data_IF_674659534894
#
_entry.id   IF_674659534894
#
_cell.length_a   1.000
_cell.length_b   1.000
_cell.length_c   1.000
_cell.angle_alpha   90.00
_cell.angle_beta   90.00
_cell.angle_gamma   90.00
#
_symmetry.space_group_name_H-M   'P 1'
#
loop_
_entity.id
_entity.type
_entity.pdbx_description
1 polymer ?
#
# COMPACT_ATOMS: atom_id res chain seq x y z
N UNK A 1 -2.65 -29.06 -7.88
CA UNK A 1 -2.45 -28.68 -6.04
C UNK A 1 -2.25 -26.79 -6.04
N UNK A 2 -2.61 -26.12 -6.42
CA UNK A 2 -2.11 -24.71 -6.51
C UNK A 2 -1.37 -24.76 -5.01
N UNK A 3 -0.30 -24.46 -4.68
CA UNK A 3 0.94 -23.96 -3.54
C UNK A 3 0.35 -22.59 -3.12
N UNK A 4 -0.37 -22.33 -2.24
CA UNK A 4 -0.76 -21.40 -1.99
C UNK A 4 0.49 -20.52 -1.01
N UNK A 5 1.24 -19.90 -1.25
CA UNK A 5 2.50 -19.04 -0.82
C UNK A 5 1.83 -18.31 0.02
N UNK A 6 2.83 -18.13 1.18
CA UNK A 6 2.07 -17.24 2.12
C UNK A 6 2.99 -16.26 2.51
N UNK A 7 2.26 -14.80 1.85
CA UNK A 7 3.85 -13.77 2.66
C UNK A 7 3.59 -13.25 3.92
N UNK A 8 4.54 -11.74 4.31
CA UNK A 8 4.42 -11.22 5.53
C UNK A 8 4.89 -9.71 5.22
N UNK A 9 3.60 -8.69 5.69
CA UNK A 9 3.73 -7.43 5.45
C UNK A 9 3.74 -6.60 6.19
N UNK A 10 4.17 -5.35 6.15
CA UNK A 10 4.08 -4.29 7.33
C UNK A 10 2.97 -3.72 7.22
N UNK A 11 1.98 -3.44 8.06
CA UNK A 11 0.44 -2.43 7.58
C UNK A 11 1.41 -0.87 8.75
N UNK A 12 0.41 0.31 8.19
CA UNK A 12 1.03 1.51 9.20
C UNK A 12 -0.04 1.24 10.52
N UNK A 13 0.52 1.63 11.15
CA UNK A 13 -0.02 1.77 12.92
C UNK A 13 -0.76 2.89 12.96
N UNK A 14 -0.87 4.06 12.23
CA UNK A 14 -1.54 4.87 12.25
C UNK A 14 -2.82 4.75 11.25
N UNK A 15 -3.66 4.56 11.80
CA UNK A 15 -4.84 4.42 11.16
C UNK A 15 -5.65 5.11 10.14
N UNK A 16 -4.95 6.21 10.35
CA UNK A 16 -5.90 7.49 9.58
C UNK A 16 -4.91 7.73 8.01
N UNK A 17 -3.20 7.24 8.18
CA UNK A 17 -2.35 7.13 6.89
C UNK A 17 -2.78 6.09 6.16
N UNK A 18 -3.60 4.62 7.11
CA UNK A 18 -3.72 4.02 6.42
C UNK A 18 -4.58 3.73 5.59
N UNK A 19 -6.11 4.93 5.55
CA UNK A 19 -7.08 5.30 4.69
C UNK A 19 -6.57 5.90 3.75
N UNK A 20 -5.92 7.00 4.26
CA UNK A 20 -5.65 7.34 2.85
C UNK A 20 -4.69 6.74 2.14
N UNK A 21 -3.50 5.81 2.28
CA UNK A 21 -3.20 4.83 1.52
C UNK A 21 -3.98 3.97 0.62
N UNK A 22 -4.75 3.36 1.36
CA UNK A 22 -5.71 2.57 0.95
C UNK A 22 -7.34 3.13 0.10
N UNK A 23 -7.69 4.41 -0.03
CA UNK A 23 -8.30 5.45 -0.05
C UNK A 23 -7.49 5.71 -2.03
N UNK A 24 -6.48 6.10 -1.74
CA UNK A 24 -5.78 5.82 -3.29
C UNK A 24 -5.23 4.30 -4.30
N UNK A 25 -5.02 3.77 -3.30
CA UNK A 25 -5.79 2.11 -4.17
C UNK A 25 -6.87 1.71 -4.64
N UNK A 26 -8.04 2.45 -4.27
CA UNK A 26 -9.27 1.84 -4.13
C UNK A 26 -9.16 2.46 -5.73
N UNK A 27 -9.26 3.88 -5.94
CA UNK A 27 -9.66 4.56 -6.67
C UNK A 27 -8.66 4.63 -7.80
N UNK A 28 -7.54 4.14 -7.82
CA UNK A 28 -6.72 3.19 -8.89
C UNK A 28 -7.26 2.07 -9.32
N UNK A 29 -8.00 1.02 -8.76
CA UNK A 29 -8.36 -0.16 -8.82
C UNK A 29 -9.49 -0.58 -8.15
N UNK A 30 -10.59 -0.50 -8.09
CA UNK A 30 -11.85 -0.81 -7.06
C UNK A 30 -11.61 -2.47 -7.10
N UNK A 31 -10.72 -3.09 -8.04
CA UNK A 31 -10.22 -4.88 -7.45
C UNK A 31 -8.91 -4.79 -6.84
N UNK A 32 -8.51 -3.73 -5.61
CA UNK A 32 -7.58 -3.99 -4.98
C UNK A 32 -7.87 -4.67 -3.90
N UNK A 33 -7.19 -5.56 -3.40
CA UNK A 33 -7.46 -7.36 -2.69
C UNK A 33 -7.09 -6.47 -0.92
N UNK A 34 -5.96 -5.85 -1.08
CA UNK A 34 -5.17 -5.86 -0.07
C UNK A 34 -5.17 -4.46 0.42
N UNK A 35 -4.65 -4.04 1.84
CA UNK A 35 -4.74 -2.65 2.03
C UNK A 35 -3.25 -2.00 1.55
N UNK A 36 -2.74 -1.20 1.61
CA UNK A 36 -1.54 -0.32 1.43
C UNK A 36 -0.29 -1.19 2.52
N UNK A 37 0.35 -1.77 2.45
CA UNK A 37 1.55 -2.24 3.00
C UNK A 37 3.09 -2.41 2.09
N UNK A 38 3.89 -2.75 2.93
CA UNK A 38 5.12 -3.43 2.72
C UNK A 38 5.08 -4.56 2.56
N UNK A 39 5.06 -5.51 1.36
CA UNK A 39 5.36 -7.13 1.97
C UNK A 39 6.96 -6.97 1.95
N UNK A 40 7.60 -8.03 3.06
CA UNK A 40 8.88 -8.02 3.73
C UNK A 40 9.51 -9.09 3.62
N UNK A 41 8.41 -10.27 3.65
CA UNK A 41 8.99 -11.71 3.85
C UNK A 41 7.92 -13.02 2.75
N UNK A 42 8.43 -13.62 2.46
CA UNK A 42 8.17 -14.69 1.44
C UNK A 42 8.53 -14.59 -0.55
N UNK A 43 7.49 -15.67 -0.91
CA UNK A 43 6.86 -16.44 -0.59
C UNK A 43 6.95 -17.80 0.63
N UNK A 44 6.70 -18.02 1.10
CA UNK A 44 6.48 -18.87 2.23
C UNK A 44 5.20 -20.33 1.57
N UNK A 45 6.42 -22.01 2.15
CA UNK A 45 5.37 -22.85 1.48
C UNK A 45 3.87 -22.87 2.43
N UNK A 46 4.65 -22.71 3.55
CA UNK A 46 3.31 -22.41 4.58
C UNK A 46 3.00 -21.15 5.77
N UNK A 47 2.05 -20.94 6.31
CA UNK A 47 2.15 -20.30 7.11
C UNK A 47 3.24 -20.49 8.29
N UNK A 48 3.85 -19.60 8.40
CA UNK A 48 5.04 -19.78 9.81
C UNK A 48 4.08 -19.68 11.11
N UNK A 49 5.20 -20.12 12.17
CA UNK A 49 3.94 -20.22 13.83
C UNK A 49 4.56 -19.01 14.17
N UNK A 50 3.50 -18.63 15.39
CA UNK A 50 3.31 -17.06 16.07
C UNK A 50 4.60 -17.01 16.55
N UNK A 51 5.52 -17.80 17.44
CA UNK A 51 6.51 -17.16 18.01
C UNK A 51 7.76 -16.39 16.72
N UNK A 52 7.43 -17.02 15.67
CA UNK A 52 8.27 -16.51 14.51
C UNK A 52 7.84 -14.83 13.93
N UNK A 53 6.35 -14.83 13.98
CA UNK A 53 6.02 -13.71 13.74
C UNK A 53 5.96 -12.25 14.63
N UNK A 54 5.53 -12.90 16.35
CA UNK A 54 5.77 -12.25 17.26
C UNK A 54 8.11 -12.00 17.26
N UNK A 55 8.50 -12.75 17.41
CA UNK A 55 10.27 -12.55 17.20
C UNK A 55 10.30 -11.10 16.21
N UNK A 56 9.73 -11.15 15.04
CA UNK A 56 10.05 -10.06 13.92
C UNK A 56 9.02 -9.04 14.33
N UNK A 57 8.07 -9.20 14.82
CA UNK A 57 7.42 -7.60 15.48
C UNK A 57 7.93 -6.86 16.31
N UNK A 58 8.53 -7.81 17.37
CA UNK A 58 9.63 -7.08 18.23
C UNK A 58 10.70 -6.43 17.67
N UNK A 59 11.17 -6.73 16.33
CA UNK A 59 12.60 -5.82 15.63
C UNK A 59 11.62 -5.19 14.90
N UNK A 60 10.46 -4.62 14.10
CA UNK A 60 9.87 -3.46 13.51
C UNK A 60 8.96 -2.97 14.06
N UNK A 61 7.98 -3.35 14.87
CA UNK A 61 7.38 -2.67 15.59
C UNK A 61 7.63 -1.49 16.03
N UNK A 62 6.60 -0.32 15.81
CA UNK A 62 6.75 1.33 16.22
C UNK A 62 8.07 1.95 15.48
N UNK A 63 8.92 1.65 14.62
CA UNK A 63 9.96 1.88 13.28
C UNK A 63 9.02 2.40 12.37
N UNK A 64 9.58 3.94 12.43
CA UNK A 64 9.38 5.25 11.33
C UNK A 64 10.16 4.68 10.41
N UNK A 65 9.40 4.28 8.91
CA UNK A 65 9.89 3.97 7.81
C UNK A 65 9.71 5.44 6.94
N UNK A 66 10.60 5.99 6.37
CA UNK A 66 10.81 7.21 5.19
C UNK A 66 9.96 6.64 4.36
N UNK A 67 8.72 7.32 3.40
CA UNK A 67 8.59 6.58 1.93
C UNK A 67 9.20 8.49 1.40
N UNK A 68 10.07 8.11 0.68
CA UNK A 68 10.99 9.03 0.28
C UNK A 68 10.35 9.81 -1.42
N UNK A 69 10.04 8.47 -2.17
CA UNK A 69 9.58 9.09 -3.68
C UNK A 69 8.51 8.15 -4.34
N UNK A 70 7.94 8.34 -5.37
CA UNK A 70 7.33 7.39 -6.37
C UNK A 70 8.71 6.97 -7.08
N UNK A 71 8.02 5.60 -7.60
CA UNK A 71 8.84 4.89 -8.31
C UNK A 71 8.20 4.08 -9.10
N UNK A 72 8.59 3.58 -9.83
CA UNK A 72 7.56 2.60 -11.07
C UNK A 72 8.41 1.60 -11.69
N UNK A 73 7.70 0.12 -12.17
CA UNK A 73 8.31 -0.90 -12.72
C UNK A 73 8.40 -0.55 -14.61
N UNK A 74 7.90 0.00 -14.75
CA UNK A 74 7.69 0.49 -16.26
C UNK A 74 8.89 -0.04 -17.38
N UNK A 75 10.34 -0.17 -16.85
CA UNK A 75 11.27 -0.75 -17.50
C UNK A 75 11.36 -1.96 -17.53
N UNK A 76 10.58 -2.61 -16.71
CA UNK A 76 10.49 -4.61 -16.58
C UNK A 76 9.45 -4.99 -17.06
N UNK A 77 8.31 -3.81 -17.77
CA UNK A 77 7.73 -4.37 -18.66
C UNK A 77 6.00 -4.54 -17.90
N UNK A 78 6.21 -3.84 -16.70
CA UNK A 78 4.95 -3.93 -15.39
C UNK A 78 4.41 -2.66 -15.44
N UNK A 79 3.17 -2.41 -15.16
CA UNK A 79 2.54 -1.33 -14.90
C UNK A 79 2.45 -0.93 -13.30
N UNK A 80 3.35 -0.99 -12.62
CA UNK A 80 3.68 -1.09 -11.43
C UNK A 80 4.09 0.51 -10.96
N UNK A 81 2.98 1.03 -10.29
CA UNK A 81 3.71 2.38 -9.65
C UNK A 81 3.54 2.24 -7.53
N UNK A 82 4.53 3.14 -7.46
CA UNK A 82 5.02 2.23 -5.85
C UNK A 82 5.40 3.51 -5.28
N UNK A 83 4.98 3.90 -4.07
CA UNK A 83 5.73 4.18 -2.56
C UNK A 83 7.06 3.53 -2.79
N UNK A 84 8.36 4.34 -2.92
CA UNK A 84 9.23 4.02 -2.28
C UNK A 84 9.84 3.99 -0.79
N UNK A 85 10.19 2.98 -0.06
CA UNK A 85 10.90 3.21 1.66
C UNK A 85 12.16 3.43 1.15
N UNK A 86 12.59 4.10 2.05
CA UNK A 86 14.27 4.01 2.20
C UNK A 86 14.76 3.37 3.19
N UNK A 87 16.40 2.99 2.89
CA UNK A 87 16.68 2.37 3.63
C UNK A 87 16.38 1.89 5.27
N UNK A 88 16.39 1.19 5.76
CA UNK A 88 15.98 1.01 7.42
C UNK A 88 16.34 -0.11 8.04
N UNK A 89 17.59 -0.07 9.10
CA UNK A 89 18.46 -1.21 9.41
C UNK A 89 17.39 -2.36 10.02
N UNK A 90 16.32 -1.94 10.81
CA UNK A 90 15.24 -2.70 11.12
C UNK A 90 14.52 -3.60 9.92
N UNK A 91 14.17 -2.89 8.73
CA UNK A 91 13.85 -3.31 8.05
C UNK A 91 14.84 -4.05 7.33
N UNK A 92 15.98 -4.11 6.84
CA UNK A 92 16.78 -5.02 6.36
C UNK A 92 16.70 -6.33 7.33
N UNK A 93 16.67 -6.21 8.62
CA UNK A 93 16.83 -7.27 9.41
C UNK A 93 15.09 -8.25 9.28
N UNK A 94 14.12 -7.68 8.92
CA UNK A 94 13.14 -8.58 8.40
C UNK A 94 12.72 -8.97 7.26
N UNK A 95 13.68 -8.66 6.47
CA UNK A 95 13.50 -8.77 5.03
C UNK A 95 13.57 -10.23 4.70
N UNK A 96 12.95 -10.81 4.23
CA UNK A 96 13.35 -11.96 3.50
C UNK A 96 12.41 -12.76 2.12
N UNK A 97 13.01 -11.99 1.22
CA UNK A 97 11.71 -12.50 -0.05
C UNK A 97 12.86 -13.55 -0.67
N UNK A 98 12.69 -15.04 -1.27
CA UNK A 98 13.04 -15.46 -1.31
C UNK A 98 13.39 -15.54 -3.03
N UNK A 99 12.45 -15.24 -3.93
CA UNK A 99 12.59 -14.92 -5.13
C UNK A 99 13.16 -13.53 -5.43
N UNK A 100 13.29 -12.68 -4.40
CA UNK A 100 13.77 -11.50 -5.17
C UNK A 100 15.19 -10.86 -4.33
N UNK A 101 16.32 -10.93 -4.61
CA UNK A 101 17.63 -10.41 -3.97
C UNK A 101 17.52 -8.80 -3.59
N UNK A 102 17.17 -7.89 -4.11
CA UNK A 102 16.90 -6.67 -4.24
C UNK A 102 15.86 -6.31 -2.69
N UNK A 103 17.26 -5.78 -1.77
CA UNK A 103 16.10 -4.88 -1.13
C UNK A 103 15.53 -3.62 -1.23
N UNK A 104 14.76 -3.61 -2.24
CA UNK A 104 13.90 -2.68 -2.57
C UNK A 104 12.11 -2.62 -1.76
N UNK A 105 12.08 -2.56 -0.57
CA UNK A 105 11.06 -2.01 -0.04
C UNK A 105 10.09 -0.93 -0.57
N UNK A 106 8.35 -1.33 -0.77
CA UNK A 106 7.73 -0.36 -1.12
C UNK A 106 6.36 -0.69 -0.41
N UNK A 107 5.38 0.51 -0.87
CA UNK A 107 3.82 0.46 -1.15
C UNK A 107 3.37 0.18 -2.06
N UNK A 108 2.77 -0.62 -2.68
CA UNK A 108 2.19 -0.57 -4.26
C UNK A 108 1.27 0.11 -4.33
N UNK A 109 1.23 1.06 -5.23
CA UNK A 109 -0.73 1.82 -5.04
C UNK A 109 -1.18 1.19 -6.12
N UNK A 110 -0.42 1.08 -7.63
CA UNK A 110 -1.68 0.24 -8.64
C UNK A 110 -0.29 -0.75 -9.38
N UNK A 111 -1.30 -1.81 -9.67
CA UNK A 111 -0.55 -2.53 -10.55
C UNK A 111 -1.77 -3.47 -11.61
N UNK A 112 -1.64 -2.46 -12.82
CA UNK A 112 -3.01 -3.21 -13.51
C UNK A 112 -2.53 -3.48 -15.00
N UNK A 113 -3.59 -3.72 -15.63
CA UNK A 113 -3.49 -3.97 -17.11
C UNK A 113 -2.93 -2.67 -17.97
N UNK A 114 -3.74 -1.31 -17.35
CA UNK A 114 -3.84 -0.22 -18.15
C UNK A 114 -2.63 0.48 -18.00
N UNK A 115 -1.97 0.37 -18.74
CA UNK A 115 -0.20 1.21 -18.57
C UNK A 115 -0.50 2.98 -19.18
N UNK A 116 -1.29 3.24 -19.98
CA UNK A 116 -1.79 4.90 -19.89
C UNK A 116 -2.45 5.34 -18.97
N UNK A 117 -2.89 4.24 -17.74
CA UNK A 117 -3.48 4.90 -16.43
C UNK A 117 -2.55 5.16 -15.74
N UNK A 118 -1.48 3.67 -15.68
CA UNK A 118 -0.01 3.92 -14.79
C UNK A 118 0.99 4.99 -15.18
N UNK A 119 1.01 5.68 -16.54
CA UNK A 119 1.78 6.69 -16.50
C UNK A 119 1.42 7.18 -16.00
N UNK A 120 -0.10 8.21 -16.24
CA UNK A 120 -0.32 9.26 -16.01
C UNK A 120 -0.36 9.30 -14.23
N UNK A 121 -0.67 8.64 -13.79
CA UNK A 121 -1.00 8.12 -12.16
C UNK A 121 0.88 8.68 -11.90
N UNK A 122 1.47 7.95 -12.53
CA UNK A 122 3.25 7.74 -11.79
C UNK A 122 3.25 9.45 -12.43
N UNK A 123 3.53 10.08 -13.46
CA UNK A 123 3.73 11.58 -13.56
C UNK A 123 2.51 12.47 -12.35
N UNK A 124 2.01 12.32 -12.26
CA UNK A 124 0.73 13.04 -11.50
C UNK A 124 1.40 13.18 -10.15
N UNK A 125 1.56 11.87 -9.39
CA UNK A 125 2.05 11.75 -8.28
C UNK A 125 3.83 12.42 -8.21
N UNK A 126 4.71 12.14 -8.73
CA UNK A 126 6.08 12.62 -9.12
C UNK A 126 5.74 14.31 -9.40
N UNK A 127 4.89 14.59 -9.70
CA UNK A 127 4.86 16.34 -10.15
C UNK A 127 5.12 16.63 -8.61
N UNK A 128 4.87 16.59 -7.59
CA UNK A 128 4.46 17.05 -6.62
C UNK A 128 4.55 16.15 -5.24
N UNK A 129 4.99 15.21 -5.44
CA UNK A 129 5.00 14.14 -4.02
C UNK A 129 6.27 14.61 -3.08
N UNK A 130 5.20 15.02 -1.97
CA UNK A 130 6.43 15.02 -0.46
C UNK A 130 6.17 13.60 0.02
N UNK A 131 7.40 13.67 0.66
CA UNK A 131 7.87 12.63 1.60
C UNK A 131 7.11 12.24 2.67
N UNK A 132 6.57 11.24 3.75
CA UNK A 132 5.65 10.82 4.84
C UNK A 132 6.47 9.88 5.46
N UNK A 133 6.33 9.36 6.84
CA UNK A 133 6.30 8.93 7.96
C UNK A 133 5.89 7.68 8.11
N UNK A 134 5.99 6.60 7.78
CA UNK A 134 5.41 5.21 8.01
C UNK A 134 6.05 4.48 9.28
N UNK A 135 5.02 4.52 10.64
CA UNK A 135 5.33 4.21 11.85
C UNK A 135 4.31 2.60 11.81
N UNK A 136 5.41 1.34 11.65
CA UNK A 136 4.92 0.37 11.51
C UNK A 136 4.33 -0.51 12.82
N UNK A 137 3.29 -0.41 12.30
CA UNK A 137 2.26 -1.55 13.04
C UNK A 137 2.92 -3.15 13.70
N UNK A 138 2.82 -4.17 13.25
CA UNK A 138 3.94 -5.40 13.30
C UNK A 138 3.27 -5.73 12.44
N UNK A 139 4.44 -6.59 11.97
CA UNK A 139 4.13 -8.22 11.06
C UNK A 139 3.28 -9.33 10.94
N UNK A 140 2.61 -8.83 10.10
CA UNK A 140 1.38 -9.67 9.76
C UNK A 140 1.31 -10.63 8.97
N UNK A 141 0.69 -11.23 8.78
CA UNK A 141 0.15 -12.40 7.83
C UNK A 141 -0.78 -11.88 6.14
N UNK A 142 0.21 -12.49 5.04
CA UNK A 142 -0.80 -11.69 4.11
C UNK A 142 -1.81 -12.41 3.97
N UNK A 143 -3.08 -12.49 3.65
CA UNK A 143 -3.92 -13.31 3.63
C UNK A 143 -4.11 -13.85 2.28
N UNK A 144 -4.29 -15.09 2.14
CA UNK A 144 -3.88 -16.11 0.76
C UNK A 144 -4.65 -15.49 -0.19
N UNK A 145 -4.74 -15.66 -1.83
CA UNK A 145 -5.53 -15.85 -2.40
C UNK A 145 -6.76 -16.92 -2.21
N UNK A 146 -7.16 -16.80 -1.93
CA UNK A 146 -8.95 -18.26 -1.29
C UNK A 146 -9.61 -17.00 -1.97
N UNK A 147 -10.14 -18.13 -3.43
CA UNK A 147 -11.28 -17.53 -4.22
C UNK A 147 -12.20 -17.43 -3.51
N UNK A 148 -13.04 -18.20 -2.64
CA UNK A 148 -14.13 -18.00 -1.92
C UNK A 148 -14.06 -17.49 -0.55
N UNK A 149 -12.77 -16.98 -0.50
CA UNK A 149 -13.22 -15.98 0.50
C UNK A 149 -12.69 -14.59 0.31
N UNK A 150 -12.65 -14.20 -0.72
CA UNK A 150 -12.01 -12.97 -1.52
C UNK A 150 -12.89 -11.80 -1.46
N UNK A 151 -14.03 -12.17 -1.38
CA UNK A 151 -14.87 -10.47 -0.98
C UNK A 151 -14.77 -10.47 0.12
N UNK A 152 -14.71 -10.75 1.40
CA UNK A 152 -14.91 -10.84 3.08
C UNK A 152 -13.84 -10.04 2.93
N UNK A 153 -12.31 -10.40 2.42
CA UNK A 153 -10.99 -9.57 2.88
C UNK A 153 -10.41 -9.04 1.61
N UNK A 154 -11.09 -8.86 0.88
CA UNK A 154 -10.88 -7.59 0.32
C UNK A 154 -10.96 -5.74 0.29
N UNK A 155 -9.84 -5.13 0.09
CA UNK A 155 -9.70 -3.85 0.44
C UNK A 155 -11.62 -2.99 -0.16
N UNK A 156 -12.01 -3.70 -0.67
CA UNK A 156 -13.13 -2.72 -1.04
C UNK A 156 -14.58 -3.20 -0.28
N UNK A 157 -14.41 -3.99 0.28
CA UNK A 157 -15.51 -4.55 1.50
C UNK A 157 -15.19 -4.24 3.02
N UNK A 158 -13.77 -3.76 3.19
CA UNK A 158 -13.85 -3.49 4.79
C UNK A 158 -13.54 -2.14 4.69
N UNK A 159 -12.73 -1.00 3.12
CA UNK A 159 -12.89 0.50 3.64
C UNK A 159 -14.17 1.24 3.74
N UNK A 160 -13.78 1.63 5.00
CA UNK A 160 -14.96 2.83 5.35
C UNK A 160 -15.02 3.73 4.10
N UNK A 161 -15.96 3.91 3.60
CA UNK A 161 -16.38 4.78 2.42
C UNK A 161 -16.61 5.95 2.75
N UNK A 162 -17.17 6.62 4.10
CA UNK A 162 -17.43 7.67 4.86
C UNK A 162 -16.52 8.50 4.68
N UNK A 163 -14.74 8.15 4.59
CA UNK A 163 -13.73 9.10 4.75
C UNK A 163 -13.80 9.52 3.37
N UNK A 164 -14.31 9.12 2.10
CA UNK A 164 -14.01 9.72 0.87
C UNK A 164 -14.80 11.45 1.22
N UNK A 165 -16.25 11.33 1.56
CA UNK A 165 -17.12 12.41 1.99
C UNK A 165 -15.91 13.38 3.19
N UNK A 166 -15.26 12.77 3.79
CA UNK A 166 -14.45 13.41 5.03
C UNK A 166 -13.35 14.49 4.37
N UNK A 167 -12.58 13.63 3.32
CA UNK A 167 -11.28 14.28 3.10
C UNK A 167 -12.00 15.23 0.83
N UNK A 168 -13.19 14.60 0.82
CA UNK A 168 -13.40 15.09 -0.56
C UNK A 168 -14.59 16.05 -0.79
N UNK A 169 -15.39 15.72 0.40
CA UNK A 169 -16.91 16.19 0.56
C UNK A 169 -17.57 15.74 -0.80
N UNK A 170 -17.58 14.29 -1.34
CA UNK A 170 -17.93 13.50 -2.00
C UNK A 170 -18.41 12.22 -1.63
N UNK A 171 -20.09 12.03 -1.53
CA UNK A 171 -19.98 10.40 -1.71
C UNK A 171 -19.48 9.56 -2.43
N UNK A 172 -18.31 8.51 -1.97
CA UNK A 172 -18.16 8.06 -2.76
C UNK A 172 -18.34 6.27 -2.49
N UNK A 173 -19.00 5.55 -3.09
CA UNK A 173 -19.38 4.18 -3.32
C UNK A 173 -18.29 3.18 -4.10
N UNK A 174 -18.96 1.72 -3.91
CA UNK A 174 -18.37 0.53 -5.00
C UNK A 174 -18.71 1.17 -6.42
N UNK A 175 -19.80 1.44 -6.81
CA UNK A 175 -20.57 1.30 -7.73
C UNK A 175 -20.39 2.83 -8.30
N UNK A 176 -19.96 3.97 -7.91
CA UNK A 176 -19.31 4.96 -8.26
C UNK A 176 -17.81 4.93 -8.50
N UNK A 177 -17.02 3.97 -7.45
CA UNK A 177 -15.61 3.58 -8.39
C UNK A 177 -15.31 2.69 -9.23
N UNK A 178 -16.81 2.03 -9.76
CA UNK A 178 -16.52 1.21 -11.04
C UNK A 178 -16.57 1.58 -12.19
N UNK A 179 -17.47 2.79 -12.27
CA UNK A 179 -17.81 3.47 -13.28
C UNK A 179 -17.04 5.09 -13.38
N UNK A 180 -16.24 5.49 -12.65
CA UNK A 180 -15.54 6.75 -12.26
C UNK A 180 -14.31 6.76 -13.97
N UNK A 181 -14.27 7.55 -14.31
CA UNK A 181 -13.50 8.15 -15.63
C UNK A 181 -12.41 8.06 -14.98
N UNK A 182 -11.42 7.71 -16.07
CA UNK A 182 -9.82 7.78 -15.53
C UNK A 182 -9.70 9.21 -15.08
N UNK A 183 -10.12 10.41 -15.46
CA UNK A 183 -9.48 11.60 -15.37
C UNK A 183 -10.36 11.97 -13.61
N UNK A 184 -11.17 11.56 -13.64
CA UNK A 184 -12.04 11.79 -11.66
C UNK A 184 -11.32 11.13 -11.17
N UNK A 185 -10.56 10.04 -11.08
CA UNK A 185 -9.54 9.60 -10.28
C UNK A 185 -8.50 9.72 -10.65
N UNK A 186 -7.72 10.26 -11.04
CA UNK A 186 -6.73 11.59 -11.27
C UNK A 186 -6.88 12.23 -10.61
N UNK A 187 -7.61 13.34 -10.44
CA UNK A 187 -8.01 14.34 -9.75
C UNK A 187 -8.52 14.24 -8.23
N UNK A 188 -9.72 13.10 -7.98
CA UNK A 188 -9.26 12.68 -7.13
C UNK A 188 -7.96 12.22 -6.15
N UNK A 189 -7.30 11.36 -6.51
CA UNK A 189 -6.24 10.77 -6.13
C UNK A 189 -4.86 12.38 -6.14
N UNK A 190 -4.99 13.46 -6.44
CA UNK A 190 -4.39 14.63 -6.43
C UNK A 190 -5.00 15.22 -4.91
N UNK A 191 -6.15 15.45 -4.64
CA UNK A 191 -6.76 15.69 -3.68
C UNK A 191 -6.33 15.16 -2.43
N UNK A 192 -6.24 13.72 -2.48
CA UNK A 192 -6.08 12.73 -1.61
C UNK A 192 -4.64 13.27 -1.07
N UNK A 193 -3.62 13.30 -2.20
CA UNK A 193 -2.40 13.44 -1.66
C UNK A 193 -2.22 14.82 -0.98
N UNK A 194 -2.84 16.10 -1.51
CA UNK A 194 -2.78 17.20 -0.59
C UNK A 194 -2.76 16.49 0.56
N UNK A 195 -3.98 16.27 0.96
CA UNK A 195 -4.54 16.12 1.98
C UNK A 195 -3.38 15.27 3.21
N UNK A 196 -3.27 13.91 2.60
CA UNK A 196 -2.19 13.29 3.04
C UNK A 196 -0.86 14.46 3.55
N UNK A 197 -0.30 15.18 2.60
CA UNK A 197 0.92 16.27 2.93
C UNK A 197 0.52 16.89 3.71
N UNK A 198 -0.76 17.29 3.86
CA UNK A 198 -1.07 18.74 5.25
C UNK A 198 -0.85 17.89 6.60
N UNK A 199 -1.52 16.70 6.59
CA UNK A 199 -1.66 15.98 7.84
C UNK A 199 -0.33 15.47 8.22
N UNK A 200 0.14 14.70 7.18
CA UNK A 200 1.64 13.67 7.64
C UNK A 200 2.84 14.21 7.04
N UNK A 201 3.12 15.69 6.82
CA UNK A 201 4.19 16.03 6.34
C UNK A 201 5.20 15.72 7.32
N UNK A 202 6.69 15.57 7.45
CA UNK A 202 7.91 15.20 7.84
C UNK A 202 7.84 16.16 9.13
N UNK A 203 7.63 17.52 8.61
CA UNK A 203 7.76 18.94 9.32
C UNK A 203 6.56 18.97 10.59
N UNK A 204 5.17 18.26 10.54
CA UNK A 204 4.25 17.85 11.49
C UNK A 204 4.35 16.58 12.41
N UNK A 205 5.23 15.68 11.98
CA UNK A 205 5.48 14.91 12.70
C UNK A 205 6.01 15.17 14.52
N UNK A 206 5.22 15.65 15.09
CA UNK A 206 5.72 15.49 16.68
C UNK A 206 5.84 14.34 17.34
N UNK A 207 6.96 13.55 17.59
CA UNK A 207 7.15 12.58 18.37
C UNK A 207 6.33 12.05 19.59
#
# INVERSE_FOLDING_TARGET
MDRRNSFYVLYPKNDRLKKYLNSIKLICDYNQRTEAHITVRGPYKNKVGDDFVAKWSNIISGEILYISFVENFFPFGQNTVYFRCDDNNALKKVWNKLTYNDFKPHITMYDGKNKRFAIKLYNLIASDFEPFLYEVDKLSYLEPKNPTLLDMFSLKSNFDYTFYKEILDIDIDLEILKKMPEETKLSYIKSILRHLKMEFNTYNYKG
#
